data_IF_398679917020
#
_entry.id   IF_398679917020
#
_cell.length_a   1.000
_cell.length_b   1.000
_cell.length_c   1.000
_cell.angle_alpha   90.00
_cell.angle_beta   90.00
_cell.angle_gamma   90.00
#
_symmetry.space_group_name_H-M   'P 1'
#
loop_
_entity.id
_entity.type
_entity.pdbx_description
1 polymer ?
#
# COMPACT_ATOMS: atom_id res chain seq x y z
N UNK A 1 -17.34 14.81 11.92
CA UNK A 1 -15.94 14.43 11.09
C UNK A 1 -14.42 14.50 12.06
N UNK A 2 -14.35 15.23 13.41
CA UNK A 2 -13.03 14.68 13.96
C UNK A 2 -13.49 13.39 14.22
N UNK A 3 -14.43 13.06 15.22
CA UNK A 3 -14.71 11.57 15.34
C UNK A 3 -14.00 10.92 14.26
N UNK A 4 -14.23 10.78 13.47
CA UNK A 4 -14.53 9.82 11.77
C UNK A 4 -12.86 10.07 11.60
N UNK A 5 -11.96 10.80 11.98
CA UNK A 5 -10.13 10.97 12.02
C UNK A 5 -9.55 9.75 12.45
N UNK A 6 -10.31 10.22 13.85
CA UNK A 6 -9.80 8.85 14.85
C UNK A 6 -9.79 7.08 14.51
N UNK A 7 -11.14 7.26 13.66
CA UNK A 7 -10.98 6.02 13.17
C UNK A 7 -10.49 5.60 12.21
N UNK A 8 -10.53 6.66 10.90
CA UNK A 8 -9.84 6.37 9.34
C UNK A 8 -8.56 6.52 9.79
N UNK A 9 -7.87 7.74 10.44
CA UNK A 9 -6.28 7.34 10.34
C UNK A 9 -5.94 5.73 10.73
N UNK A 10 -6.24 5.20 11.71
CA UNK A 10 -5.56 3.88 12.26
C UNK A 10 -5.96 3.00 10.91
N UNK A 11 -6.78 3.06 10.33
CA UNK A 11 -7.25 2.28 8.84
C UNK A 11 -6.23 2.38 8.12
N UNK A 12 -5.81 3.77 7.43
CA UNK A 12 -5.71 4.18 6.31
C UNK A 12 -3.79 3.62 6.92
N UNK A 13 -3.39 3.80 8.17
CA UNK A 13 -2.15 3.24 8.39
C UNK A 13 -1.82 1.65 8.02
N UNK A 14 -3.12 0.98 8.73
CA UNK A 14 -3.14 -0.55 8.41
C UNK A 14 -3.27 -1.09 7.44
N UNK A 15 -3.89 0.18 6.04
CA UNK A 15 -4.06 -0.49 4.94
C UNK A 15 -2.62 0.05 4.28
N UNK A 16 -1.64 0.87 4.94
CA UNK A 16 -0.85 1.21 3.70
C UNK A 16 0.89 -0.20 4.47
N UNK A 17 0.45 -0.41 5.69
CA UNK A 17 1.31 -1.27 6.55
C UNK A 17 0.86 -2.91 5.80
N UNK A 18 -0.48 -3.07 5.61
CA UNK A 18 -0.42 -4.22 4.66
C UNK A 18 -0.27 -3.91 3.07
N UNK A 19 0.09 -3.04 2.79
CA UNK A 19 0.20 -2.44 1.44
C UNK A 19 2.09 -2.79 1.20
N UNK A 20 2.49 -2.23 2.15
CA UNK A 20 4.20 -2.52 1.96
C UNK A 20 4.35 -4.41 2.45
N UNK A 21 3.61 -4.79 3.03
CA UNK A 21 3.80 -6.15 3.42
C UNK A 21 3.94 -7.22 2.01
N UNK A 22 2.82 -6.74 1.23
CA UNK A 22 2.26 -7.26 0.02
C UNK A 22 3.05 -6.91 -1.24
N UNK A 23 3.87 -5.70 -1.02
CA UNK A 23 4.62 -5.18 -2.27
C UNK A 23 4.98 -6.11 -3.31
N UNK A 24 6.12 -6.93 -2.71
CA UNK A 24 6.41 -7.74 -3.72
C UNK A 24 5.60 -9.22 -4.67
N UNK A 25 4.53 -9.62 -3.85
CA UNK A 25 3.82 -10.30 -4.53
C UNK A 25 2.78 -9.60 -5.10
N UNK A 26 2.33 -8.31 -4.96
CA UNK A 26 1.31 -7.13 -5.74
C UNK A 26 2.31 -6.97 -7.00
N UNK A 27 3.35 -6.57 -7.01
CA UNK A 27 4.73 -6.40 -7.88
C UNK A 27 4.05 -7.37 -9.00
N UNK A 28 4.68 -8.82 -8.68
CA UNK A 28 4.94 -9.98 -9.50
C UNK A 28 3.53 -10.51 -10.18
N UNK A 29 2.55 -10.35 -9.18
CA UNK A 29 1.10 -10.38 -9.49
C UNK A 29 0.58 -9.47 -10.84
N UNK A 30 1.18 -8.19 -11.27
CA UNK A 30 1.06 -6.96 -12.03
C UNK A 30 1.73 -7.52 -13.09
N UNK A 31 2.55 -8.04 -12.88
CA UNK A 31 4.02 -8.64 -14.00
C UNK A 31 3.64 -9.62 -14.45
N UNK A 32 2.50 -10.43 -13.40
CA UNK A 32 2.09 -11.44 -14.70
C UNK A 32 1.04 -11.30 -15.61
N UNK A 33 0.23 -10.75 -15.33
CA UNK A 33 -0.89 -9.66 -15.94
C UNK A 33 -0.17 -8.99 -17.44
N UNK A 34 1.07 -8.63 -17.08
CA UNK A 34 1.53 -8.00 -18.33
C UNK A 34 2.00 -8.49 -18.98
N UNK A 35 2.69 -9.94 -18.59
CA UNK A 35 3.11 -11.12 -19.56
C UNK A 35 1.27 -11.49 -20.24
N UNK A 36 0.43 -11.54 -20.11
CA UNK A 36 -0.51 -12.11 -20.78
C UNK A 36 -0.29 -12.04 -22.33
N UNK A 37 0.02 -13.38 -23.07
CA UNK A 37 0.33 -13.47 -24.17
C UNK A 37 1.79 -13.80 -24.85
N UNK A 38 2.60 -13.89 -23.18
CA UNK A 38 3.73 -14.25 -23.61
C UNK A 38 4.22 -15.74 -23.64
N UNK A 39 5.24 -16.22 -24.00
CA UNK A 39 5.30 -17.46 -23.78
C UNK A 39 5.85 -18.14 -22.32
N UNK A 40 6.14 -17.33 -21.59
CA UNK A 40 6.80 -17.40 -20.40
C UNK A 40 5.78 -18.09 -19.11
N UNK A 41 5.75 -18.81 -18.80
CA UNK A 41 4.91 -19.41 -17.76
C UNK A 41 4.77 -18.07 -16.23
N UNK A 42 2.97 -18.23 -15.77
CA UNK A 42 3.59 -17.40 -15.19
C UNK A 42 3.94 -17.19 -13.71
N UNK A 43 4.10 -18.41 -13.72
CA UNK A 43 4.86 -19.00 -12.31
C UNK A 43 6.67 -18.74 -12.17
N UNK A 44 7.18 -18.20 -13.43
CA UNK A 44 8.32 -17.96 -13.60
C UNK A 44 8.85 -16.47 -13.55
N UNK A 45 7.37 -15.76 -13.83
CA UNK A 45 7.67 -14.38 -13.71
C UNK A 45 7.80 -13.53 -12.55
N UNK A 46 9.02 -12.96 -12.29
CA UNK A 46 9.50 -12.54 -11.22
C UNK A 46 9.14 -11.25 -11.59
N UNK A 47 8.99 -10.71 -10.43
CA UNK A 47 8.81 -8.36 -10.36
C UNK A 47 10.04 -8.10 -10.32
N UNK A 48 9.66 -7.30 -11.38
CA UNK A 48 10.77 -5.90 -11.32
C UNK A 48 10.30 -5.00 -10.07
N UNK A 49 11.83 -4.52 -9.67
CA UNK A 49 12.37 -4.09 -8.66
C UNK A 49 11.89 -2.89 -8.57
N UNK A 50 11.74 -2.17 -9.13
CA UNK A 50 11.28 -0.66 -9.45
C UNK A 50 9.45 -0.42 -9.26
N UNK A 51 8.52 -1.84 -9.82
CA UNK A 51 7.19 -1.92 -9.00
C UNK A 51 7.03 -2.07 -7.69
N UNK A 52 8.13 -2.96 -7.03
CA UNK A 52 7.95 -3.32 -5.39
C UNK A 52 8.56 -2.06 -5.15
N UNK A 53 9.58 -1.30 -5.41
CA UNK A 53 9.78 0.06 -4.65
C UNK A 53 7.93 0.77 -4.87
N UNK A 54 7.73 0.86 -5.75
CA UNK A 54 6.73 1.76 -6.14
C UNK A 54 5.52 1.46 -5.20
N UNK A 55 5.08 0.05 -4.94
CA UNK A 55 4.34 -0.17 -3.90
C UNK A 55 4.69 -0.26 -2.97
N UNK A 56 6.04 -0.09 -2.21
CA UNK A 56 6.59 0.75 -0.86
C UNK A 56 5.83 2.02 -0.85
N UNK A 57 6.78 2.73 -1.68
CA UNK A 57 6.68 3.96 -1.57
C UNK A 57 5.03 4.63 -1.57
N UNK A 58 4.13 4.11 -2.20
CA UNK A 58 2.86 4.04 -2.10
C UNK A 58 2.30 3.81 -0.61
N UNK A 59 2.81 2.56 0.35
CA UNK A 59 2.49 2.04 1.55
C UNK A 59 3.34 3.24 2.19
N UNK A 60 3.99 3.48 2.01
CA UNK A 60 5.02 4.89 2.72
C UNK A 60 3.87 5.45 3.08
N UNK A 61 3.61 6.32 2.13
CA UNK A 61 2.20 7.73 1.75
C UNK A 61 1.47 7.07 2.84
N UNK A 62 0.60 6.44 2.57
CA UNK A 62 -0.51 5.66 3.22
C UNK A 62 -0.61 5.57 4.81
N UNK A 63 1.12 5.04 5.04
CA UNK A 63 1.37 5.16 6.75
C UNK A 63 1.40 6.54 7.09
N UNK A 64 2.08 7.63 6.51
CA UNK A 64 2.53 8.96 6.91
C UNK A 64 0.91 9.49 6.92
N UNK A 65 -0.25 9.30 5.53
CA UNK A 65 -0.96 9.90 5.46
C UNK A 65 -2.63 9.80 6.64
N UNK A 66 -2.04 8.46 7.32
CA UNK A 66 -3.20 7.71 8.42
C UNK A 66 -2.76 8.51 9.35
N UNK A 67 -1.38 8.63 10.12
CA UNK A 67 -0.81 8.96 10.98
C UNK A 67 -1.46 10.62 11.00
N UNK A 68 -1.45 11.48 9.86
CA UNK A 68 -1.66 12.51 9.85
C UNK A 68 -3.22 12.74 10.34
N UNK A 69 -3.85 11.95 9.57
CA UNK A 69 -5.17 11.88 10.00
C UNK A 69 -5.43 11.87 11.29
N UNK A 70 -4.98 10.61 11.93
CA UNK A 70 -5.42 10.45 13.54
C UNK A 70 -4.94 11.57 14.17
N UNK A 71 -3.58 11.77 14.11
CA UNK A 71 -3.15 13.61 15.27
C UNK A 71 -4.39 14.58 14.86
N UNK A 72 -4.53 14.73 13.40
CA UNK A 72 -5.77 15.81 13.85
C UNK A 72 -6.91 16.04 13.96
N UNK A 73 -7.31 14.23 14.46
CA UNK A 73 -8.90 13.75 15.20
C UNK A 73 -7.62 14.08 16.47
N UNK A 74 -7.20 14.05 16.81
CA UNK A 74 -6.73 13.74 18.13
C UNK A 74 -6.16 15.08 18.27
N UNK A 75 -6.00 15.97 17.79
CA UNK A 75 -5.69 17.50 18.13
C UNK A 75 -7.31 18.55 18.08
N UNK A 76 -8.46 17.86 17.43
CA UNK A 76 -9.73 18.30 17.67
C UNK A 76 -10.15 17.77 18.66
N UNK A 77 -9.30 17.56 19.78
CA UNK A 77 -10.45 17.07 21.40
C UNK A 77 -9.53 17.36 22.94
N UNK A 78 -8.38 18.26 21.97
CA UNK A 78 -7.51 18.63 23.11
C UNK A 78 -7.64 20.29 23.12
#
# INVERSE_FOLDING_TARGET
MSQDLLLYGPLVVAAGAVLYYFARPLARFSEQLDAIGSTTPAHEVEPAGWKVWLYRGIAIVLVVAGIGLFGEGVLAYT
#
